data_IF_330785389156
#
_entry.id   IF_330785389156
#
_cell.length_a   1.000
_cell.length_b   1.000
_cell.length_c   1.000
_cell.angle_alpha   90.00
_cell.angle_beta   90.00
_cell.angle_gamma   90.00
#
_symmetry.space_group_name_H-M   'P 1'
#
loop_
_entity.id
_entity.type
_entity.pdbx_description
1 polymer ?
#
# COMPACT_ATOMS: atom_id res chain seq x y z
N UNK A 1 15.36 -4.73 -36.98
CA UNK A 1 15.54 -4.80 -35.28
C UNK A 1 14.16 -4.46 -35.16
N UNK A 2 13.36 -5.25 -33.93
CA UNK A 2 12.12 -4.76 -33.80
C UNK A 2 12.23 -3.20 -33.03
N UNK A 3 11.29 -2.65 -33.44
CA UNK A 3 11.02 -1.01 -32.19
C UNK A 3 11.13 -1.29 -31.31
N UNK A 4 11.40 -0.49 -30.24
CA UNK A 4 11.01 -0.21 -28.79
C UNK A 4 9.83 0.27 -28.35
N UNK A 5 9.15 -0.57 -28.15
CA UNK A 5 7.74 -0.62 -27.46
C UNK A 5 7.80 0.42 -26.52
N UNK A 6 7.28 1.44 -25.95
CA UNK A 6 6.75 2.80 -25.32
C UNK A 6 5.57 2.47 -25.13
N UNK A 7 4.80 2.51 -23.64
CA UNK A 7 3.85 3.13 -23.08
C UNK A 7 4.00 4.16 -22.44
N UNK A 8 2.98 5.78 -22.98
CA UNK A 8 2.91 7.11 -23.36
C UNK A 8 1.76 7.09 -22.54
N UNK A 9 1.69 7.81 -20.82
CA UNK A 9 0.48 7.93 -20.26
C UNK A 9 0.36 8.95 -19.78
N UNK A 10 -0.43 9.77 -20.27
CA UNK A 10 -0.55 11.37 -19.77
C UNK A 10 -2.23 11.63 -19.92
N UNK A 11 -2.52 12.22 -19.12
CA UNK A 11 -3.52 13.05 -19.15
C UNK A 11 -3.85 14.30 -20.48
N UNK A 12 -3.42 14.96 -20.13
CA UNK A 12 -3.25 16.07 -21.77
C UNK A 12 -2.95 15.43 -22.42
N UNK A 13 -3.83 15.68 -23.90
CA UNK A 13 -3.99 15.13 -25.26
C UNK A 13 -3.10 15.79 -26.02
N UNK A 14 -2.26 17.36 -25.63
CA UNK A 14 -1.62 18.21 -26.48
C UNK A 14 0.01 17.10 -25.75
N UNK A 15 -0.15 17.68 -24.76
CA UNK A 15 1.46 16.69 -24.24
C UNK A 15 1.66 15.37 -24.92
N UNK A 16 0.70 14.36 -24.75
CA UNK A 16 0.74 12.87 -25.17
C UNK A 16 0.54 13.01 -26.98
N UNK A 17 -0.01 13.68 -27.75
CA UNK A 17 0.06 13.96 -29.06
C UNK A 17 1.69 14.21 -29.63
N UNK A 18 1.80 15.34 -28.89
CA UNK A 18 3.18 15.86 -29.49
C UNK A 18 4.63 14.68 -28.85
N UNK A 19 4.96 14.77 -27.26
CA UNK A 19 5.40 13.57 -27.03
C UNK A 19 5.53 11.78 -28.27
N UNK A 20 4.23 11.87 -28.49
CA UNK A 20 4.10 10.35 -29.11
C UNK A 20 5.08 10.60 -30.61
N UNK A 21 4.72 12.04 -31.14
CA UNK A 21 5.50 11.77 -32.49
C UNK A 21 6.81 12.28 -32.31
N UNK A 22 7.28 13.15 -31.40
CA UNK A 22 9.00 12.90 -31.09
C UNK A 22 9.50 11.84 -31.00
N UNK A 23 8.84 10.82 -30.16
CA UNK A 23 9.53 9.59 -29.69
C UNK A 23 9.35 8.92 -31.57
N UNK A 24 7.64 8.48 -32.00
CA UNK A 24 7.98 7.98 -32.99
C UNK A 24 9.28 7.87 -34.04
N UNK A 25 9.72 9.89 -34.40
CA UNK A 25 10.57 9.85 -35.49
C UNK A 25 11.85 9.62 -34.31
N UNK A 26 12.08 9.26 -33.19
CA UNK A 26 13.04 9.18 -32.40
C UNK A 26 13.44 7.60 -32.70
N UNK A 27 12.09 6.61 -33.51
CA UNK A 27 12.80 5.60 -33.84
C UNK A 27 12.24 4.45 -32.73
N UNK A 28 11.46 5.15 -32.33
CA UNK A 28 10.54 4.02 -30.99
C UNK A 28 8.88 4.05 -31.47
N UNK A 29 8.52 2.81 -31.45
CA UNK A 29 6.78 1.97 -31.61
C UNK A 29 6.37 2.86 -30.07
N UNK A 30 5.15 3.90 -30.21
CA UNK A 30 4.44 4.61 -29.13
C UNK A 30 3.06 3.51 -29.22
N UNK A 31 2.32 3.69 -28.19
CA UNK A 31 1.37 3.65 -27.96
C UNK A 31 0.51 4.26 -26.60
N UNK A 32 -0.29 4.80 -26.77
CA UNK A 32 -0.64 6.34 -25.62
C UNK A 32 -1.97 5.43 -25.31
N UNK A 33 -1.95 5.99 -23.69
CA UNK A 33 -2.99 5.96 -22.98
C UNK A 33 -3.67 7.47 -22.21
N UNK A 34 -4.77 7.72 -21.99
CA UNK A 34 -5.59 9.36 -21.25
C UNK A 34 -5.47 8.87 -19.94
N UNK A 35 -5.18 7.85 -19.59
CA UNK A 35 -5.83 7.22 -17.85
C UNK A 35 -5.13 6.13 -17.56
N UNK A 36 -5.37 6.01 -16.47
CA UNK A 36 -4.64 4.42 -15.55
C UNK A 36 -5.38 3.40 -16.78
N UNK A 37 -6.98 3.65 -16.71
CA UNK A 37 -7.78 2.44 -17.05
C UNK A 37 -7.79 1.71 -18.41
N UNK A 38 -7.18 2.74 -19.53
CA UNK A 38 -6.17 2.54 -20.86
C UNK A 38 -5.35 1.91 -20.33
N UNK A 39 -4.18 2.82 -19.69
CA UNK A 39 -2.76 2.12 -19.67
C UNK A 39 -2.76 0.54 -18.87
N UNK A 40 -4.06 0.26 -18.25
CA UNK A 40 -3.90 -1.37 -17.92
C UNK A 40 -4.64 -1.98 -18.07
N UNK A 41 -5.14 -1.66 -19.25
CA UNK A 41 -5.70 -2.57 -20.53
C UNK A 41 -4.15 -3.06 -21.66
N UNK A 42 -3.65 -1.54 -21.90
CA UNK A 42 -2.44 -1.95 -22.73
C UNK A 42 -1.44 -3.01 -21.88
N UNK A 43 -1.29 -2.62 -20.90
CA UNK A 43 -0.41 -3.47 -19.79
C UNK A 43 -1.00 -4.90 -19.79
N UNK A 44 -1.44 -5.29 -19.83
CA UNK A 44 -2.68 -6.75 -19.80
C UNK A 44 -2.89 -7.70 -21.02
N UNK A 45 -2.39 -6.33 -22.18
CA UNK A 45 -2.87 -7.30 -23.77
C UNK A 45 -1.55 -7.40 -24.49
N UNK A 46 -0.47 -6.42 -24.12
CA UNK A 46 0.78 -6.56 -24.70
C UNK A 46 1.79 -5.86 -23.75
N UNK A 47 2.96 -6.42 -24.39
CA UNK A 47 4.75 -6.28 -23.73
C UNK A 47 4.80 -4.70 -24.24
N UNK A 48 5.89 -3.75 -22.90
CA UNK A 48 6.21 -3.10 -23.98
C UNK A 48 7.98 -2.71 -22.74
N UNK A 49 8.35 -1.91 -23.29
CA UNK A 49 10.01 -1.84 -22.78
C UNK A 49 10.33 -0.88 -22.11
N UNK A 50 9.56 0.11 -22.53
CA UNK A 50 9.46 1.53 -21.73
C UNK A 50 8.04 1.95 -21.00
N UNK A 51 8.13 2.28 -20.13
CA UNK A 51 6.57 3.21 -19.66
C UNK A 51 7.31 4.72 -19.11
N UNK A 52 6.18 5.81 -19.96
CA UNK A 52 6.98 6.82 -19.97
C UNK A 52 4.92 7.40 -18.60
N UNK A 53 5.14 7.90 -17.89
CA UNK A 53 3.55 7.85 -17.14
C UNK A 53 3.98 9.42 -17.00
N UNK A 54 2.70 10.32 -16.99
CA UNK A 54 2.67 11.61 -15.93
C UNK A 54 2.30 11.54 -14.27
N UNK A 55 3.22 11.87 -13.32
CA UNK A 55 2.87 11.81 -12.05
C UNK A 55 1.42 11.72 -11.88
N UNK A 56 1.19 13.36 -12.16
CA UNK A 56 -0.08 13.83 -11.64
C UNK A 56 -1.30 13.95 -12.67
N UNK A 57 -1.82 12.48 -12.67
CA UNK A 57 -3.05 12.16 -13.56
C UNK A 57 -4.64 12.96 -12.49
N UNK A 58 -5.31 12.85 -12.84
CA UNK A 58 -6.58 13.57 -12.11
C UNK A 58 -6.79 12.83 -10.99
N UNK A 59 -6.34 11.55 -10.70
CA UNK A 59 -6.40 10.33 -9.37
C UNK A 59 -4.99 10.87 -8.91
N UNK A 60 -4.84 10.72 -7.25
CA UNK A 60 -4.09 10.78 -6.54
C UNK A 60 -2.85 9.51 -6.31
N UNK A 61 -1.80 9.71 -6.96
CA UNK A 61 -1.45 8.15 -7.16
C UNK A 61 -1.15 7.57 -8.54
N UNK A 62 -1.81 8.04 -9.39
CA UNK A 62 -2.54 7.38 -10.84
C UNK A 62 -1.13 6.81 -11.30
N UNK A 63 0.09 8.01 -11.59
CA UNK A 63 0.88 7.61 -12.40
C UNK A 63 1.84 6.35 -11.91
N UNK A 64 1.84 6.25 -10.48
CA UNK A 64 2.14 5.47 -9.45
C UNK A 64 1.79 3.94 -9.78
N UNK A 65 0.44 4.08 -10.00
CA UNK A 65 -0.59 2.53 -10.59
C UNK A 65 -0.03 2.13 -11.72
N UNK A 66 -0.17 3.20 -12.35
CA UNK A 66 0.58 2.71 -13.65
C UNK A 66 1.88 1.83 -13.72
N UNK A 67 2.89 2.57 -12.81
CA UNK A 67 4.80 1.81 -12.89
C UNK A 67 4.51 0.39 -11.95
N UNK A 68 3.54 0.09 -11.39
CA UNK A 68 3.21 -0.98 -9.85
C UNK A 68 2.69 -1.61 -11.03
N UNK A 69 1.83 -1.82 -11.75
CA UNK A 69 0.90 -2.41 -12.73
C UNK A 69 2.40 -2.89 -14.07
N UNK A 70 2.79 -1.91 -14.51
CA UNK A 70 4.21 -2.23 -15.32
C UNK A 70 5.05 -2.95 -14.79
N UNK A 71 5.46 -2.86 -13.93
CA UNK A 71 6.53 -3.89 -12.94
C UNK A 71 6.10 -5.22 -12.68
N UNK A 72 4.46 -4.92 -12.36
CA UNK A 72 4.24 -6.86 -12.56
C UNK A 72 4.03 -7.56 -14.25
N UNK A 73 3.91 -6.96 -14.90
CA UNK A 73 3.70 -6.96 -15.74
C UNK A 73 4.57 -7.45 -16.92
N UNK A 74 5.81 -6.77 -16.88
CA UNK A 74 7.25 -6.85 -16.97
C UNK A 74 8.41 -6.08 -15.87
N UNK A 75 8.72 -6.76 -15.58
CA UNK A 75 9.76 -6.77 -14.26
C UNK A 75 11.21 -5.48 -14.68
N UNK A 76 11.51 -6.32 -16.17
CA UNK A 76 12.64 -5.48 -16.87
C UNK A 76 12.68 -4.36 -17.67
N UNK A 77 11.12 -3.99 -17.80
CA UNK A 77 10.56 -2.33 -18.18
C UNK A 77 11.16 -1.31 -17.89
N UNK A 78 11.96 -0.57 -18.59
CA UNK A 78 12.40 0.75 -17.67
C UNK A 78 11.22 1.72 -17.82
N UNK A 79 10.98 2.46 -16.54
CA UNK A 79 9.76 3.05 -15.82
C UNK A 79 10.41 4.73 -16.14
N UNK A 80 9.73 5.66 -16.00
CA UNK A 80 10.20 6.93 -16.54
C UNK A 80 9.04 7.85 -15.69
N UNK A 81 8.60 8.39 -14.79
CA UNK A 81 8.00 9.42 -14.18
C UNK A 81 8.24 10.89 -14.90
N UNK A 82 6.85 11.44 -15.47
CA UNK A 82 6.57 13.21 -15.80
C UNK A 82 6.47 13.70 -14.79
N UNK A 83 7.22 14.85 -14.08
CA UNK A 83 6.83 15.46 -12.58
C UNK A 83 6.12 16.60 -13.34
N UNK A 84 5.61 17.60 -13.09
CA UNK A 84 5.74 19.45 -13.09
C UNK A 84 6.06 19.71 -11.59
N UNK A 85 6.72 19.32 -10.54
CA UNK A 85 6.97 19.78 -9.76
C UNK A 85 8.67 19.38 -9.66
N UNK A 86 9.39 20.28 -9.08
CA UNK A 86 10.95 19.53 -8.68
C UNK A 86 11.33 19.91 -7.47
N UNK A 87 10.49 20.22 -6.53
CA UNK A 87 10.76 20.09 -4.92
C UNK A 87 10.12 19.31 -4.47
N UNK A 88 10.51 18.06 -3.61
CA UNK A 88 9.82 17.44 -3.27
C UNK A 88 9.78 16.65 -2.03
N UNK A 89 9.38 16.54 -0.69
CA UNK A 89 9.77 15.95 0.61
C UNK A 89 10.40 14.25 0.23
N UNK A 90 10.63 13.97 1.38
CA UNK A 90 11.49 12.72 1.33
C UNK A 90 10.60 11.77 1.43
N UNK A 91 9.33 12.05 1.84
CA UNK A 91 8.51 10.70 1.75
C UNK A 91 8.01 10.70 -0.20
N UNK A 92 8.07 11.79 -0.56
CA UNK A 92 7.64 11.84 -2.17
C UNK A 92 8.70 11.21 -2.95
N UNK A 93 9.92 11.76 -2.45
CA UNK A 93 11.15 10.79 -2.77
C UNK A 93 11.14 9.08 -2.39
N UNK A 94 11.22 8.79 -1.55
CA UNK A 94 10.75 7.23 -1.37
C UNK A 94 9.97 6.72 -2.45
N UNK A 95 8.54 7.08 -2.63
CA UNK A 95 7.26 6.58 -3.36
C UNK A 95 8.26 6.43 -4.84
N UNK A 96 8.89 7.60 -5.23
CA UNK A 96 9.45 7.59 -6.97
C UNK A 96 10.79 7.00 -6.89
N UNK A 97 11.47 5.94 -6.01
CA UNK A 97 12.25 5.36 -6.04
C UNK A 97 11.51 4.19 -6.87
N UNK A 98 10.19 3.67 -6.80
CA UNK A 98 9.44 3.20 -7.48
C UNK A 98 9.93 3.00 -8.77
N UNK A 99 10.27 4.02 -9.33
CA UNK A 99 9.99 4.39 -11.16
C UNK A 99 12.14 4.62 -11.42
N UNK A 100 12.53 4.05 -12.41
CA UNK A 100 13.56 4.05 -13.15
C UNK A 100 14.82 5.09 -12.74
N UNK A 101 13.61 6.61 -13.36
CA UNK A 101 13.96 7.31 -13.46
C UNK A 101 13.03 8.76 -13.01
N UNK A 102 13.33 10.43 -13.06
CA UNK A 102 11.87 11.44 -12.52
C UNK A 102 13.03 12.27 -13.60
N UNK A 103 11.68 12.44 -14.82
CA UNK A 103 11.97 13.94 -15.48
C UNK A 103 11.14 14.95 -14.78
N UNK A 104 11.66 16.66 -14.60
CA UNK A 104 11.02 17.39 -14.38
C UNK A 104 10.25 18.25 -15.51
N UNK A 105 8.98 18.37 -15.57
CA UNK A 105 8.01 19.29 -17.00
C UNK A 105 8.59 20.94 -16.36
N UNK A 106 8.92 21.43 -16.96
CA UNK A 106 9.26 21.36 -18.65
C UNK A 106 10.90 20.92 -19.12
N UNK A 107 10.92 19.81 -19.55
CA UNK A 107 11.74 19.27 -20.07
C UNK A 107 12.44 19.19 -21.74
N UNK A 108 13.56 19.44 -21.76
CA UNK A 108 14.10 19.13 -23.32
C UNK A 108 14.02 17.47 -23.79
N UNK A 109 13.28 17.49 -25.20
CA UNK A 109 12.97 16.31 -25.88
C UNK A 109 13.93 15.51 -25.68
N UNK A 110 15.24 16.35 -26.49
CA UNK A 110 16.59 15.40 -26.73
C UNK A 110 17.31 14.50 -25.24
N UNK A 111 16.67 15.33 -24.17
CA UNK A 111 16.82 14.72 -22.70
C UNK A 111 16.05 13.50 -22.43
N UNK A 112 15.20 13.86 -22.92
CA UNK A 112 13.75 12.20 -22.60
C UNK A 112 14.33 11.19 -23.51
N UNK A 113 14.45 11.32 -24.83
CA UNK A 113 15.02 10.42 -25.64
C UNK A 113 16.73 9.85 -25.32
N UNK A 114 17.26 10.63 -24.74
CA UNK A 114 19.06 10.01 -24.21
C UNK A 114 18.64 9.63 -22.96
N UNK A 115 17.58 10.15 -21.58
CA UNK A 115 17.39 9.47 -20.80
C UNK A 115 16.69 7.52 -21.29
N UNK A 116 15.90 7.68 -21.64
CA UNK A 116 15.69 6.63 -22.13
C UNK A 116 16.65 5.33 -22.80
N UNK A 117 17.79 6.32 -23.91
CA UNK A 117 18.34 4.89 -23.87
C UNK A 117 19.36 5.03 -23.38
N UNK A 118 20.02 5.72 -22.30
CA UNK A 118 21.11 5.66 -21.38
C UNK A 118 20.56 4.19 -20.30
N UNK A 119 19.36 4.35 -19.54
CA UNK A 119 18.22 3.59 -18.79
C UNK A 119 18.53 1.80 -19.71
N UNK A 120 18.07 2.42 -20.99
CA UNK A 120 17.87 0.57 -21.80
C UNK A 120 19.20 0.13 -21.97
N UNK A 121 20.29 0.74 -21.95
CA UNK A 121 21.60 0.51 -22.48
C UNK A 121 22.43 0.09 -21.28
N UNK A 122 22.53 0.43 -20.03
CA UNK A 122 22.47 0.02 -18.98
C UNK A 122 22.01 -1.11 -18.40
N UNK A 123 20.93 -1.69 -19.08
CA UNK A 123 20.26 -2.91 -18.43
C UNK A 123 19.36 -2.42 -17.66
N UNK A 124 18.47 -3.71 -17.41
CA UNK A 124 17.40 -3.19 -16.78
C UNK A 124 17.92 -3.33 -14.92
N UNK A 125 17.90 -2.22 -14.21
CA UNK A 125 17.90 -2.37 -12.33
C UNK A 125 17.13 -3.54 -11.97
N UNK A 126 17.94 -4.11 -11.29
CA UNK A 126 17.75 -5.57 -11.03
C UNK A 126 16.41 -5.30 -10.04
N UNK A 127 16.01 -7.11 -10.42
CA UNK A 127 14.28 -6.89 -10.51
C UNK A 127 13.91 -5.90 -8.99
N UNK A 128 13.58 -5.26 -8.80
CA UNK A 128 12.51 -4.46 -8.31
C UNK A 128 11.49 -5.28 -7.50
N UNK A 129 11.73 -5.52 -6.60
CA UNK A 129 10.39 -6.60 -5.45
C UNK A 129 9.55 -5.91 -5.56
N UNK A 130 8.34 -5.75 -6.69
CA UNK A 130 6.74 -4.95 -5.88
C UNK A 130 5.97 -5.87 -4.85
N UNK A 131 5.57 -5.30 -3.27
CA UNK A 131 5.15 -6.87 -2.30
C UNK A 131 3.48 -6.13 -2.45
N UNK A 132 2.61 -6.53 -2.18
CA UNK A 132 1.50 -6.42 -1.75
C UNK A 132 1.22 -6.27 -0.49
N UNK A 133 0.17 -5.52 0.17
CA UNK A 133 0.14 -5.12 1.41
C UNK A 133 0.49 -6.49 2.22
N UNK A 134 -0.42 -7.35 1.78
CA UNK A 134 -0.41 -8.50 2.44
C UNK A 134 0.63 -9.12 2.65
N UNK A 135 1.65 -9.57 1.69
CA UNK A 135 3.16 -9.66 1.71
C UNK A 135 3.77 -9.70 2.74
N UNK A 136 3.98 -7.66 2.79
CA UNK A 136 4.27 -6.68 3.66
C UNK A 136 4.12 -7.08 5.21
N UNK A 137 2.57 -6.94 5.82
CA UNK A 137 2.05 -7.10 6.97
C UNK A 137 2.37 -8.66 7.72
N UNK A 138 2.65 -9.60 6.87
CA UNK A 138 2.82 -11.19 6.61
C UNK A 138 4.33 -11.20 6.98
N UNK A 139 5.11 -10.96 6.71
CA UNK A 139 7.01 -10.77 6.78
C UNK A 139 6.86 -9.53 7.81
N UNK A 140 6.62 -8.65 8.06
CA UNK A 140 6.72 -7.67 9.24
C UNK A 140 5.88 -7.81 10.34
N UNK A 141 5.06 -8.39 10.64
CA UNK A 141 4.33 -9.08 11.60
C UNK A 141 4.47 -9.41 13.06
N UNK A 142 5.87 -9.78 13.04
CA UNK A 142 6.89 -9.97 14.34
C UNK A 142 7.42 -8.36 14.95
N UNK A 143 7.49 -7.73 13.85
CA UNK A 143 8.46 -6.26 14.00
C UNK A 143 7.26 -5.41 14.21
N UNK A 144 6.47 -5.52 13.78
CA UNK A 144 4.93 -4.78 13.73
C UNK A 144 4.46 -4.52 14.86
N UNK A 145 4.47 -5.83 15.61
CA UNK A 145 3.59 -6.36 17.27
C UNK A 145 4.89 -5.58 18.58
N UNK A 146 6.24 -5.50 17.72
CA UNK A 146 7.29 -5.00 18.74
C UNK A 146 7.13 -4.02 18.58
N UNK A 147 7.20 -2.69 17.76
CA UNK A 147 6.62 -1.53 17.47
C UNK A 147 4.96 -1.10 18.57
N UNK A 148 4.30 -2.09 18.10
CA UNK A 148 2.85 -1.60 18.80
C UNK A 148 2.98 -1.78 20.38
N UNK A 149 3.96 -2.63 20.67
CA UNK A 149 4.41 -2.85 22.33
C UNK A 149 5.23 -1.63 22.41
N UNK A 150 6.14 -1.43 22.40
CA UNK A 150 6.74 0.27 22.82
C UNK A 150 5.96 1.39 22.46
N UNK A 151 4.68 1.81 21.58
CA UNK A 151 3.50 2.48 21.37
C UNK A 151 2.81 2.46 22.92
N UNK A 152 2.22 1.24 23.15
CA UNK A 152 1.29 1.06 24.16
C UNK A 152 2.32 1.02 25.87
N UNK A 153 3.74 1.11 25.86
CA UNK A 153 4.26 1.39 26.94
C UNK A 153 4.52 2.73 27.08
N UNK A 154 4.12 3.69 26.22
CA UNK A 154 3.73 5.04 26.31
C UNK A 154 2.41 5.71 27.14
N UNK A 155 1.61 4.37 26.82
CA UNK A 155 0.35 5.13 27.54
C UNK A 155 0.19 4.48 29.12
N UNK A 156 0.02 5.76 29.93
CA UNK A 156 0.30 5.46 31.20
C UNK A 156 -1.12 4.43 31.82
N UNK A 157 -2.46 4.78 31.06
CA UNK A 157 -3.99 4.42 31.22
C UNK A 157 -3.51 2.66 30.75
N UNK A 158 -3.17 2.18 30.15
CA UNK A 158 -3.21 0.96 29.61
C UNK A 158 -2.04 0.36 30.52
N UNK A 159 -1.24 1.03 30.49
CA UNK A 159 0.13 0.38 31.30
C UNK A 159 -0.40 0.25 32.89
N UNK A 160 -1.31 1.19 33.33
CA UNK A 160 -1.85 0.40 34.76
C UNK A 160 -2.68 -0.51 34.84
N UNK A 161 -2.63 -1.72 34.32
CA UNK A 161 -2.77 -3.12 33.92
C UNK A 161 -1.55 -3.72 33.93
N UNK A 162 -1.49 -4.53 35.19
CA UNK A 162 0.01 -5.08 35.28
C UNK A 162 -0.56 -6.30 34.55
N UNK A 163 0.57 -6.50 33.84
CA UNK A 163 0.57 -7.49 32.39
C UNK A 163 1.88 -8.04 31.89
N UNK A 164 2.16 -9.52 31.72
CA UNK A 164 3.26 -9.91 31.00
C UNK A 164 3.09 -9.18 29.43
N UNK A 165 4.11 -9.28 28.68
CA UNK A 165 3.86 -9.00 27.43
C UNK A 165 3.68 -10.13 26.52
N UNK A 166 3.34 -11.23 27.12
CA UNK A 166 2.90 -12.58 26.46
C UNK A 166 1.25 -11.77 26.24
N UNK A 167 0.80 -11.96 27.48
CA UNK A 167 -0.52 -11.54 28.13
C UNK A 167 -0.99 -10.80 27.07
N UNK A 168 -0.24 -9.38 27.12
CA UNK A 168 -0.37 -8.24 26.59
C UNK A 168 -0.63 -8.49 25.16
N UNK A 169 0.51 -8.92 24.55
CA UNK A 169 1.01 -9.36 22.42
C UNK A 169 0.10 -10.46 22.14
N UNK A 170 0.08 -11.40 23.04
CA UNK A 170 -0.13 -13.24 22.21
C UNK A 170 -1.23 -13.25 21.87
N UNK A 171 -2.38 -12.20 21.54
CA UNK A 171 -3.28 -12.62 20.59
C UNK A 171 -3.38 -11.86 19.15
N UNK A 172 -2.22 -11.09 18.97
CA UNK A 172 -2.21 -10.30 17.69
C UNK A 172 -1.29 -11.02 16.61
N UNK A 173 -0.46 -12.01 16.60
CA UNK A 173 -0.39 -12.83 15.84
C UNK A 173 -1.35 -13.91 15.01
N UNK A 174 -2.59 -13.87 15.68
CA UNK A 174 -3.70 -14.24 15.23
C UNK A 174 -4.57 -12.91 14.27
N UNK A 175 -4.45 -12.48 14.95
CA UNK A 175 -4.80 -10.54 14.34
C UNK A 175 -4.37 -10.53 12.95
N UNK A 176 -2.83 -10.83 12.55
CA UNK A 176 -2.03 -10.32 11.55
C UNK A 176 -2.40 -11.43 10.54
N UNK A 177 -3.08 -12.79 11.16
CA UNK A 177 -3.08 -14.10 9.85
C UNK A 177 -4.26 -13.45 9.40
N UNK A 178 -5.34 -12.86 10.65
CA UNK A 178 -6.78 -12.68 10.03
C UNK A 178 -6.68 -11.09 9.07
N UNK A 179 -6.43 -10.43 9.37
CA UNK A 179 -5.50 -9.41 8.32
C UNK A 179 -4.89 -9.91 6.96
N UNK A 180 -4.31 -10.50 7.12
CA UNK A 180 -3.59 -10.88 5.78
C UNK A 180 -4.34 -12.20 4.98
N UNK A 181 -5.98 -13.27 5.65
CA UNK A 181 -6.28 -13.64 4.97
C UNK A 181 -7.47 -12.70 4.61
N UNK A 182 -7.68 -11.84 5.06
CA UNK A 182 -8.92 -10.72 4.85
C UNK A 182 -8.19 -10.22 3.27
N UNK A 183 -7.01 -9.58 3.19
CA UNK A 183 -6.23 -8.94 2.08
C UNK A 183 -6.24 -10.22 1.22
N UNK A 184 -6.18 -10.96 1.17
CA UNK A 184 -5.82 -12.30 -0.22
C UNK A 184 -7.39 -12.61 -0.39
N UNK A 185 -8.53 -12.05 0.70
CA UNK A 185 -9.67 -12.61 0.30
C UNK A 185 -10.67 -11.60 -0.42
N UNK A 186 -11.24 -11.99 -1.70
CA UNK A 186 -12.21 -10.90 -2.57
C UNK A 186 -13.65 -10.63 -2.07
N UNK A 187 -13.39 -10.76 -0.93
CA UNK A 187 -14.84 -10.55 0.37
C UNK A 187 -15.11 -8.81 0.11
N UNK A 188 -16.14 -8.07 -0.19
CA UNK A 188 -16.13 -6.98 -0.31
C UNK A 188 -16.30 -6.26 1.31
N UNK A 189 -15.39 -5.07 1.23
CA UNK A 189 -15.36 -4.14 2.57
C UNK A 189 -17.07 -3.81 3.50
N UNK A 190 -17.07 -4.14 4.54
CA UNK A 190 -18.08 -3.84 5.50
C UNK A 190 -18.96 -5.00 5.26
N UNK A 191 -18.36 -6.23 4.89
CA UNK A 191 -18.81 -7.59 4.51
C UNK A 191 -18.88 -7.97 6.13
N UNK A 192 -19.86 -8.51 7.56
CA UNK A 192 -20.04 -8.64 8.46
C UNK A 192 -19.76 -10.25 8.55
N UNK A 193 -19.79 -11.13 7.52
CA UNK A 193 -19.84 -12.74 7.32
C UNK A 193 -18.81 -13.24 8.15
N UNK A 194 -17.74 -12.47 9.00
CA UNK A 194 -17.00 -13.50 9.71
C UNK A 194 -16.68 -13.03 11.14
N UNK A 195 -17.24 -14.04 12.19
CA UNK A 195 -16.82 -13.95 13.45
C UNK A 195 -15.97 -14.15 13.52
N UNK A 196 -14.68 -13.58 14.19
CA UNK A 196 -13.37 -14.15 15.03
C UNK A 196 -13.79 -14.34 16.29
N UNK A 197 -13.62 -15.74 16.78
CA UNK A 197 -13.36 -16.14 18.28
C UNK A 197 -12.78 -15.42 18.45
N UNK A 198 -11.35 -15.17 17.57
CA UNK A 198 -10.25 -14.85 18.60
C UNK A 198 -10.37 -13.32 19.11
N UNK A 199 -11.10 -11.97 18.61
CA UNK A 199 -11.62 -10.90 18.66
C UNK A 199 -12.87 -10.93 20.16
N UNK A 200 -13.75 -12.20 19.84
CA UNK A 200 -14.98 -12.33 21.26
C UNK A 200 -13.84 -12.79 22.29
N UNK A 201 -13.47 -13.52 22.58
CA UNK A 201 -11.99 -13.83 23.83
C UNK A 201 -10.90 -12.98 23.84
N UNK A 202 -10.97 -12.00 23.08
CA UNK A 202 -9.78 -11.23 23.54
C UNK A 202 -10.57 -10.11 24.65
N UNK A 203 -11.82 -9.99 23.60
CA UNK A 203 -12.72 -8.68 24.77
C UNK A 203 -12.97 -8.83 26.12
N UNK A 204 -13.31 -10.52 26.08
CA UNK A 204 -14.01 -11.28 27.69
C UNK A 204 -12.60 -11.42 28.87
N UNK A 205 -11.09 -11.61 27.79
CA UNK A 205 -10.34 -11.39 28.53
C UNK A 205 -10.08 -10.32 28.81
N UNK A 206 -9.37 -9.18 28.15
CA UNK A 206 -9.52 -7.69 28.35
C UNK A 206 -10.10 -7.34 29.54
N UNK A 207 -11.52 -7.40 29.68
CA UNK A 207 -12.50 -7.37 30.97
C UNK A 207 -12.46 -7.76 32.26
N UNK A 208 -11.58 -8.97 32.11
CA UNK A 208 -11.26 -9.87 33.21
C UNK A 208 -10.11 -9.48 33.76
N UNK A 209 -9.16 -8.94 32.81
CA UNK A 209 -7.58 -7.99 33.15
C UNK A 209 -8.15 -6.66 33.61
N UNK A 210 -8.93 -6.13 33.96
CA UNK A 210 -9.73 -4.82 34.00
C UNK A 210 -9.22 -3.52 33.35
N UNK A 211 -9.56 -3.83 31.91
CA UNK A 211 -9.40 -2.35 30.86
C UNK A 211 -10.65 -2.23 31.09
N UNK A 212 -10.31 -1.12 30.78
CA UNK A 212 -11.82 -0.42 30.14
C UNK A 212 -12.09 -0.41 28.76
N UNK A 213 -13.21 -0.54 28.43
CA UNK A 213 -13.76 0.56 27.24
C UNK A 213 -12.98 1.36 26.57
N UNK A 214 -12.79 2.24 27.10
CA UNK A 214 -11.67 3.43 26.11
C UNK A 214 -10.38 2.95 26.19
N UNK A 215 -9.95 1.83 26.92
CA UNK A 215 -8.37 1.09 26.83
C UNK A 215 -7.62 0.39 25.79
N UNK A 216 -9.50 -0.67 25.45
CA UNK A 216 -9.88 -1.32 24.39
C UNK A 216 -9.50 -0.82 23.10
N UNK A 217 -10.64 0.26 22.98
CA UNK A 217 -10.49 1.45 21.41
C UNK A 217 -9.12 1.60 21.30
N UNK A 218 -7.92 2.04 22.57
CA UNK A 218 -6.73 2.72 22.42
C UNK A 218 -5.70 1.85 21.91
N UNK A 219 -6.00 0.68 22.64
CA UNK A 219 -4.97 -0.37 21.74
C UNK A 219 -5.54 -1.34 20.26
N UNK A 220 -6.52 -0.80 20.22
CA UNK A 220 -6.80 -0.76 18.32
C UNK A 220 -6.42 0.28 18.01
N UNK A 221 -6.25 1.55 17.99
CA UNK A 221 -6.15 2.32 17.24
C UNK A 221 -5.03 2.05 17.17
N UNK A 222 -3.90 2.23 18.53
CA UNK A 222 -2.64 2.03 18.38
C UNK A 222 -2.03 1.00 17.26
N UNK A 223 -3.17 0.19 17.43
CA UNK A 223 -2.37 -0.95 16.33
C UNK A 223 -2.71 -0.41 14.81
N UNK A 224 -3.84 0.18 14.62
CA UNK A 224 -4.09 0.91 13.26
C UNK A 224 -2.60 1.83 12.63
N UNK A 225 -2.56 2.46 13.77
CA UNK A 225 -1.24 3.42 13.17
C UNK A 225 -0.09 2.77 12.70
N UNK A 226 0.43 1.83 14.36
CA UNK A 226 1.64 1.17 13.68
C UNK A 226 1.78 0.02 12.34
N UNK A 227 0.69 -0.01 12.39
CA UNK A 227 0.46 -1.12 10.60
C UNK A 227 0.52 0.05 9.61
N UNK A 228 0.25 1.01 9.88
CA UNK A 228 0.09 1.82 8.62
C UNK A 228 1.58 2.83 8.74
N UNK A 229 2.02 3.06 9.52
CA UNK A 229 4.01 3.53 9.81
C UNK A 229 4.43 2.21 8.73
N UNK A 230 4.37 0.81 9.43
CA UNK A 230 4.89 0.05 8.86
C UNK A 230 4.35 -0.06 7.05
N UNK A 231 3.64 -0.26 6.53
CA UNK A 231 3.12 0.27 5.45
C UNK A 231 4.09 1.31 4.41
N UNK A 232 3.48 2.54 5.55
CA UNK A 232 4.81 4.06 5.18
C UNK A 232 6.42 3.47 4.69
N UNK A 233 6.80 3.06 6.08
CA UNK A 233 8.28 2.41 5.87
C UNK A 233 8.65 1.42 4.64
N UNK A 234 7.54 0.61 3.91
CA UNK A 234 7.61 -0.13 2.62
C UNK A 234 7.30 0.83 1.31
N UNK A 235 7.19 1.73 1.48
CA UNK A 235 6.32 2.56 0.48
C UNK A 235 7.69 2.55 -0.93
N UNK A 236 8.78 2.26 -1.04
CA UNK A 236 9.70 1.79 -1.92
C UNK A 236 9.33 0.51 -2.37
N UNK A 237 8.68 -0.23 -1.77
CA UNK A 237 8.45 -1.81 -2.64
C UNK A 237 7.06 -1.93 -2.51
N UNK A 238 6.43 -1.26 -2.25
CA UNK A 238 4.97 -1.55 -1.85
C UNK A 238 4.20 -1.21 -3.36
N UNK A 239 3.11 -2.50 -3.82
CA UNK A 239 2.15 -2.39 -4.78
C UNK A 239 1.00 -1.09 -4.93
N UNK A 240 1.41 0.10 -5.90
CA UNK A 240 0.16 1.35 -5.15
C UNK A 240 -1.03 0.59 -5.99
N UNK A 241 -1.31 -0.11 -7.29
CA UNK A 241 -2.20 -0.48 -7.49
C UNK A 241 -3.23 -1.40 -7.05
N UNK A 242 -2.80 -1.83 -5.86
CA UNK A 242 -3.54 -2.33 -4.38
C UNK A 242 -3.87 -1.81 -3.39
N UNK A 243 -2.71 -0.38 -2.90
CA UNK A 243 -2.21 -0.01 -1.34
C UNK A 243 -3.49 0.70 -1.12
N UNK A 244 -4.57 1.23 -2.11
CA UNK A 244 -5.83 2.04 -1.38
C UNK A 244 -6.95 1.17 -0.79
N UNK A 245 -6.75 0.19 -1.69
CA UNK A 245 -8.03 -1.09 -1.10
C UNK A 245 -7.63 -1.73 -0.19
N UNK A 246 -5.99 -2.05 -0.20
CA UNK A 246 -5.46 -2.45 1.17
C UNK A 246 -5.81 -1.88 2.75
N UNK A 247 -5.35 -0.73 2.30
CA UNK A 247 -5.61 0.26 3.57
C UNK A 247 -6.98 0.15 3.68
N UNK A 248 -7.80 -0.09 3.30
CA UNK A 248 -9.57 0.21 3.68
C UNK A 248 -9.78 -0.92 4.13
N UNK A 249 -9.15 -2.24 4.06
CA UNK A 249 -9.45 -3.32 3.90
C UNK A 249 -8.85 -3.45 5.57
N UNK A 250 -8.23 -3.08 5.58
CA UNK A 250 -7.00 -3.18 7.01
C UNK A 250 -8.09 -2.18 7.85
N UNK A 251 -8.27 -1.26 7.70
CA UNK A 251 -8.82 -0.16 8.49
C UNK A 251 -10.33 -0.91 8.83
N UNK A 252 -11.34 -1.73 7.70
CA UNK A 252 -12.76 -2.61 7.95
C UNK A 252 -12.29 -3.70 8.92
N UNK A 253 -11.32 -4.59 8.49
CA UNK A 253 -11.19 -5.54 9.44
C UNK A 253 -10.60 -5.19 11.08
N UNK A 254 -10.12 -4.37 10.94
CA UNK A 254 -9.79 -3.59 12.53
C UNK A 254 -10.67 -3.60 12.99
N UNK A 255 -11.70 -2.86 12.91
CA UNK A 255 -13.30 -1.97 13.41
C UNK A 255 -13.45 -3.02 13.88
N UNK A 256 -13.87 -4.32 13.11
CA UNK A 256 -14.78 -5.14 12.56
C UNK A 256 -14.40 -6.31 14.05
N UNK A 257 -13.17 -6.54 13.94
CA UNK A 257 -12.62 -6.97 14.78
C UNK A 257 -12.74 -6.61 16.07
N UNK A 258 -12.64 -5.14 16.46
CA UNK A 258 -12.93 -4.22 17.77
C UNK A 258 -14.32 -5.00 18.19
N UNK A 259 -15.27 -4.14 17.03
CA UNK A 259 -16.77 -4.58 17.27
C UNK A 259 -16.94 -5.68 17.83
N UNK A 260 -16.38 -6.55 17.61
CA UNK A 260 -16.91 -8.05 17.91
C UNK A 260 -16.05 -7.94 19.55
N UNK A 261 -15.07 -7.77 20.01
CA UNK A 261 -14.08 -7.57 20.84
C UNK A 261 -15.35 -6.87 21.86
N UNK A 262 -15.58 -5.88 21.44
CA UNK A 262 -16.50 -5.02 22.40
C UNK A 262 -17.80 -5.62 22.71
N UNK A 263 -18.57 -6.54 21.45
CA UNK A 263 -19.58 -6.98 22.41
C UNK A 263 -19.60 -7.97 23.54
N UNK A 264 -18.34 -8.80 22.85
CA UNK A 264 -18.23 -9.80 24.26
C UNK A 264 -17.92 -9.53 25.66
N UNK A 265 -16.84 -8.16 25.45
CA UNK A 265 -17.01 -7.60 26.72
C UNK A 265 -18.21 -6.69 27.20
N UNK A 266 -18.71 -6.40 26.88
CA UNK A 266 -20.09 -5.61 27.24
C UNK A 266 -21.25 -6.98 27.75
N UNK A 267 -21.35 -7.97 27.34
CA UNK A 267 -21.87 -9.13 27.62
C UNK A 267 -21.44 -9.41 28.95
N UNK A 268 -20.34 -9.78 28.87
CA UNK A 268 -20.11 -10.41 30.51
C UNK A 268 -20.06 -8.86 31.74
N UNK A 269 -20.45 -7.71 31.45
CA UNK A 269 -20.38 -6.83 32.55
C UNK A 269 -22.27 -6.76 32.50
N UNK A 270 -22.62 -7.35 31.47
CA UNK A 270 -24.18 -7.85 32.16
C UNK A 270 -24.31 -9.01 33.30
N UNK A 271 -23.56 -9.95 33.18
CA UNK A 271 -23.94 -10.75 33.61
C UNK A 271 -23.14 -10.66 34.93
N UNK A 272 -22.01 -9.37 35.14
CA UNK A 272 -21.58 -9.71 36.50
C UNK A 272 -22.66 -8.28 37.58
N UNK A 273 -23.44 -7.92 37.05
CA UNK A 273 -24.48 -6.83 37.42
C UNK A 273 -25.55 -7.60 37.62
N UNK A 274 -25.89 -8.87 37.51
CA UNK A 274 -27.16 -9.65 37.85
C UNK A 274 -26.62 -10.07 39.34
N UNK A 275 -27.47 -9.38 40.50
CA UNK A 275 -27.36 -10.21 41.58
C UNK A 275 -27.89 -11.16 41.42
N UNK A 276 -27.58 -12.66 42.11
CA UNK A 276 -27.83 -13.79 42.43
C UNK A 276 -29.17 -13.87 43.35
#
# INVERSE_FOLDING_TARGET
>A
MALIKILLVDDDELVRLSLSEILEQSGFAVTTAASVSEALKHISSQTFEVLLSDLHMPGAGDGLTVVSAMRHANPKAVTILLSAFPEMDAAAQAILLQADEILVKPMKVEALVTAIKQRLASGSPGLRVVETVAAILERSAESCIGEWFKRIETDEKVMSVSMSYEQRCGHLPQVFRDLVSRLLSSKPIGSKETVSVAAAVHGLNRRRQGYTAAMMVEESRMLQVTIFDTLQQNLATIDFSVLLIGVMTIADEIDSQLSQAMDSYIAESVEDAVPA
#
